data_IF_359294512031
#
_entry.id   IF_359294512031
#
_cell.length_a   1.000
_cell.length_b   1.000
_cell.length_c   1.000
_cell.angle_alpha   90.00
_cell.angle_beta   90.00
_cell.angle_gamma   90.00
#
_symmetry.space_group_name_H-M   'P 1'
#
loop_
_entity.id
_entity.type
_entity.pdbx_description
1 polymer ?
#
# COMPACT_ATOMS: atom_id res chain seq x y z
N UNK A 1 61.51 -13.89 66.86
CA UNK A 1 60.29 -13.42 67.66
C UNK A 1 59.22 -13.02 66.34
N UNK A 2 58.27 -13.37 66.01
CA UNK A 2 57.05 -13.04 65.35
C UNK A 2 56.87 -11.40 65.33
N UNK A 3 56.84 -10.80 63.82
CA UNK A 3 55.88 -9.65 63.96
C UNK A 3 55.06 -9.92 62.95
N UNK A 4 53.40 -9.75 63.68
CA UNK A 4 52.20 -9.52 62.82
C UNK A 4 51.89 -8.47 62.40
N UNK A 5 52.01 -7.90 61.14
CA UNK A 5 50.97 -7.31 60.13
C UNK A 5 50.01 -7.73 59.95
N UNK A 6 49.31 -6.99 60.39
CA UNK A 6 47.37 -6.77 59.91
C UNK A 6 47.34 -5.76 59.10
N UNK A 7 46.58 -6.36 58.12
CA UNK A 7 46.10 -5.73 56.84
C UNK A 7 44.76 -5.79 57.07
N UNK A 8 44.71 -4.17 57.55
CA UNK A 8 42.92 -3.82 57.58
C UNK A 8 42.65 -3.36 56.40
N UNK A 9 41.69 -4.26 55.50
CA UNK A 9 40.86 -4.01 54.49
C UNK A 9 39.93 -3.01 55.10
N UNK A 10 39.76 -1.80 54.48
CA UNK A 10 38.55 -1.01 54.52
C UNK A 10 37.37 -1.31 53.62
N UNK A 11 35.99 -1.90 53.88
CA UNK A 11 35.02 -1.94 52.91
C UNK A 11 34.55 -0.43 52.80
N UNK A 12 34.77 0.05 51.74
CA UNK A 12 34.13 1.55 51.54
C UNK A 12 32.50 0.56 50.65
N UNK A 13 31.60 0.40 50.88
CA UNK A 13 30.31 -0.02 50.55
C UNK A 13 29.93 1.56 49.25
N UNK A 14 30.04 0.89 47.80
CA UNK A 14 29.81 1.40 47.04
C UNK A 14 28.00 1.59 47.06
N UNK A 15 27.21 2.43 47.31
CA UNK A 15 25.77 2.92 47.10
C UNK A 15 25.41 2.89 45.82
N UNK A 16 25.36 2.05 45.07
CA UNK A 16 24.29 2.12 43.97
C UNK A 16 22.97 2.44 44.14
N UNK A 17 22.91 3.91 43.59
CA UNK A 17 22.20 4.61 43.75
C UNK A 17 21.43 4.57 42.34
N UNK A 18 20.78 3.36 41.95
CA UNK A 18 19.89 3.09 40.72
C UNK A 18 19.09 4.70 41.19
N UNK A 19 19.56 5.16 40.15
CA UNK A 19 18.60 6.14 39.14
C UNK A 19 17.02 5.38 39.07
N UNK A 20 16.01 5.14 39.34
CA UNK A 20 14.66 4.57 38.90
C UNK A 20 14.49 5.66 38.14
N UNK A 21 14.99 5.91 36.67
CA UNK A 21 14.75 6.60 36.08
C UNK A 21 13.01 6.12 35.58
N UNK A 22 11.75 6.58 35.83
CA UNK A 22 10.73 6.87 35.43
C UNK A 22 10.72 6.35 34.11
N UNK A 23 10.22 4.97 33.55
CA UNK A 23 9.99 5.11 31.87
C UNK A 23 9.51 6.08 30.87
N UNK A 24 10.75 6.43 30.00
CA UNK A 24 10.06 7.88 29.19
C UNK A 24 8.75 8.06 29.18
N UNK A 25 8.32 9.06 29.30
CA UNK A 25 6.81 9.78 29.28
C UNK A 25 6.77 9.53 27.58
N UNK A 26 5.94 8.29 27.26
CA UNK A 26 5.20 8.09 25.88
C UNK A 26 4.21 8.94 25.28
N UNK A 27 4.82 10.20 24.32
CA UNK A 27 4.28 11.36 23.58
C UNK A 27 3.16 10.04 22.31
N UNK A 28 1.82 10.89 22.08
CA UNK A 28 1.18 10.12 21.37
C UNK A 28 0.84 11.52 20.57
N UNK A 29 0.41 11.03 19.37
CA UNK A 29 -0.33 12.21 18.27
C UNK A 29 -1.56 11.71 18.16
N UNK A 30 -2.59 12.63 17.50
CA UNK A 30 -4.03 12.66 17.15
C UNK A 30 -4.30 13.07 15.59
N UNK A 31 -4.68 12.59 14.08
CA UNK A 31 -4.76 13.04 13.40
C UNK A 31 -5.63 14.13 12.93
N UNK A 32 -6.17 15.29 12.86
CA UNK A 32 -7.37 16.12 12.13
C UNK A 32 -8.14 15.28 11.26
N UNK A 33 -8.15 13.94 11.71
CA UNK A 33 -9.16 13.29 11.15
C UNK A 33 -10.62 12.59 11.77
N UNK A 34 -11.19 11.74 11.42
CA UNK A 34 -12.09 11.22 12.21
C UNK A 34 -11.58 10.09 12.74
N UNK A 35 -10.31 9.76 12.92
CA UNK A 35 -9.57 8.47 13.76
C UNK A 35 -10.02 8.72 14.80
N UNK A 36 -10.31 7.50 15.58
CA UNK A 36 -10.84 6.91 17.55
C UNK A 36 -9.70 6.94 18.05
N UNK A 37 -8.53 6.19 17.44
CA UNK A 37 -6.95 5.70 17.73
C UNK A 37 -5.99 7.12 18.11
N UNK A 38 -4.96 6.71 19.37
CA UNK A 38 -4.06 7.83 19.12
C UNK A 38 -2.35 6.95 18.59
N UNK A 39 -2.01 7.95 17.89
CA UNK A 39 -0.62 7.22 17.17
C UNK A 39 0.54 7.39 17.61
N UNK A 40 1.14 6.75 18.12
CA UNK A 40 2.90 6.92 18.51
C UNK A 40 3.41 7.72 17.47
N UNK A 41 3.30 7.66 16.55
CA UNK A 41 3.96 8.84 15.13
C UNK A 41 2.86 8.66 14.34
N UNK A 42 3.01 10.04 13.28
CA UNK A 42 2.58 9.62 12.18
C UNK A 42 3.22 10.30 10.85
N UNK A 43 3.57 9.51 9.77
CA UNK A 43 4.49 10.44 8.79
C UNK A 43 4.57 11.60 8.19
N UNK A 44 5.39 12.26 7.78
CA UNK A 44 5.78 13.54 7.10
C UNK A 44 4.80 13.51 6.06
N UNK A 45 4.31 14.69 5.76
CA UNK A 45 3.84 14.73 4.16
C UNK A 45 5.07 14.43 2.95
N UNK A 46 4.44 13.78 2.07
CA UNK A 46 5.47 13.75 0.61
C UNK A 46 6.08 14.94 0.74
N UNK A 47 5.74 16.23 -0.05
CA UNK A 47 6.23 17.50 0.36
C UNK A 47 7.33 18.13 0.83
N UNK A 48 7.22 17.63 2.62
CA UNK A 48 8.06 18.13 3.59
C UNK A 48 9.32 16.99 3.17
N UNK A 49 9.40 15.91 2.66
CA UNK A 49 10.58 15.47 2.67
C UNK A 49 10.81 14.82 0.88
N UNK A 50 12.24 16.01 0.68
CA UNK A 50 13.05 15.75 -0.41
C UNK A 50 14.14 15.23 -0.32
N UNK A 51 14.13 13.69 -1.40
CA UNK A 51 15.09 13.01 -1.69
C UNK A 51 16.87 14.17 -2.23
N UNK A 52 17.79 13.61 -1.15
CA UNK A 52 19.30 13.92 -2.21
C UNK A 52 19.97 13.09 -2.96
N UNK A 53 20.92 13.03 -3.81
CA UNK A 53 21.50 12.44 -4.18
C UNK A 53 21.71 10.92 -3.65
N UNK A 54 21.39 10.06 -4.44
CA UNK A 54 21.36 8.42 -4.10
C UNK A 54 20.90 7.49 -5.02
N UNK A 55 20.52 6.62 -4.91
CA UNK A 55 19.73 5.35 -5.20
C UNK A 55 18.43 5.39 -4.90
N UNK A 56 17.50 5.92 -4.12
CA UNK A 56 16.19 6.46 -4.11
C UNK A 56 15.54 7.59 -5.30
N UNK A 57 16.85 8.43 -4.82
CA UNK A 57 16.45 9.78 -5.76
C UNK A 57 16.59 9.32 -7.00
N UNK A 58 17.18 8.43 -7.82
CA UNK A 58 17.81 7.94 -9.01
C UNK A 58 16.44 6.82 -9.42
N UNK A 59 15.51 6.14 -8.11
CA UNK A 59 14.80 5.53 -9.00
C UNK A 59 14.03 6.16 -9.24
N UNK A 60 13.24 7.46 -8.05
CA UNK A 60 12.17 7.81 -8.45
C UNK A 60 12.64 8.92 -9.34
N UNK A 61 13.83 9.47 -9.95
CA UNK A 61 13.60 9.88 -11.33
C UNK A 61 13.34 9.52 -12.89
N UNK A 62 14.15 8.01 -12.61
CA UNK A 62 13.49 6.93 -13.66
C UNK A 62 12.04 6.73 -13.64
N UNK A 63 11.52 6.66 -12.59
CA UNK A 63 10.02 6.56 -12.58
C UNK A 63 9.27 7.36 -13.00
N UNK A 64 9.48 8.39 -12.70
CA UNK A 64 8.82 9.57 -13.28
C UNK A 64 9.29 10.01 -14.70
N UNK A 65 10.03 9.22 -15.53
CA UNK A 65 10.18 9.40 -17.06
C UNK A 65 9.26 7.97 -17.19
N UNK A 66 9.06 7.18 -16.84
CA UNK A 66 8.07 6.01 -16.93
C UNK A 66 6.96 6.27 -16.62
N UNK A 67 6.65 7.30 -15.88
CA UNK A 67 5.20 7.88 -15.84
C UNK A 67 4.77 8.87 -17.42
N UNK A 68 6.01 9.77 -17.32
CA UNK A 68 5.84 10.38 -18.66
C UNK A 68 5.75 9.82 -19.82
N UNK A 69 5.97 9.07 -20.40
CA UNK A 69 5.69 7.92 -21.31
C UNK A 69 4.84 7.64 -21.45
N UNK A 70 3.71 7.06 -20.26
CA UNK A 70 2.30 6.53 -20.56
C UNK A 70 1.52 7.94 -21.55
N UNK A 71 0.78 7.66 -21.64
CA UNK A 71 -0.41 8.34 -22.30
C UNK A 71 -2.13 7.91 -22.06
N UNK A 72 -2.57 9.10 -21.42
CA UNK A 72 -3.40 9.01 -20.66
C UNK A 72 -4.68 8.41 -21.32
N UNK A 73 -4.73 8.78 -22.54
CA UNK A 73 -5.88 8.69 -23.32
C UNK A 73 -6.13 7.01 -23.74
N UNK A 74 -5.15 6.37 -23.59
CA UNK A 74 -4.62 4.92 -24.11
C UNK A 74 -5.23 4.06 -22.98
N UNK A 75 -4.98 4.65 -21.94
CA UNK A 75 -5.83 3.88 -20.42
C UNK A 75 -7.60 3.96 -20.34
N UNK A 76 -7.71 5.68 -20.91
CA UNK A 76 -8.70 5.86 -20.96
C UNK A 76 -9.87 5.09 -22.04
N UNK A 77 -9.16 4.48 -22.96
CA UNK A 77 -9.84 4.23 -24.22
C UNK A 77 -11.75 3.36 -23.97
N UNK A 78 -11.02 2.13 -22.90
CA UNK A 78 -12.18 1.06 -22.48
C UNK A 78 -12.92 1.79 -21.72
N UNK A 79 -12.98 2.35 -20.90
CA UNK A 79 -13.45 3.38 -19.92
C UNK A 79 -14.37 4.55 -20.79
N UNK A 80 -14.07 5.46 -21.96
CA UNK A 80 -14.50 5.94 -23.12
C UNK A 80 -15.98 4.86 -23.39
N UNK A 81 -15.14 4.00 -24.36
CA UNK A 81 -15.97 2.63 -24.62
C UNK A 81 -17.28 1.95 -23.91
N UNK A 82 -17.31 1.93 -22.64
CA UNK A 82 -17.79 1.52 -21.75
C UNK A 82 -19.23 2.10 -21.43
N UNK A 83 -18.57 3.66 -21.44
CA UNK A 83 -19.26 4.17 -21.15
C UNK A 83 -20.12 4.84 -22.20
N UNK A 84 -20.25 4.54 -23.98
CA UNK A 84 -20.54 4.53 -24.75
C UNK A 84 -20.18 5.92 -24.92
N UNK A 85 -18.93 6.39 -25.36
CA UNK A 85 -18.38 7.28 -25.99
C UNK A 85 -17.19 6.94 -26.97
N UNK A 86 -17.19 7.98 -27.77
CA UNK A 86 -15.74 7.36 -28.69
C UNK A 86 -14.14 7.70 -28.16
N UNK A 87 -13.56 6.79 -28.11
CA UNK A 87 -12.09 6.80 -27.41
C UNK A 87 -11.33 7.52 -28.41
N UNK A 88 -10.46 8.38 -27.48
CA UNK A 88 -9.12 9.38 -27.99
C UNK A 88 -8.31 8.97 -28.75
N UNK A 89 -7.60 7.62 -27.91
CA UNK A 89 -6.33 6.91 -28.45
C UNK A 89 -7.02 5.23 -28.65
N UNK A 90 -5.71 4.57 -29.26
CA UNK A 90 -6.29 3.01 -29.19
C UNK A 90 -5.84 2.75 -27.73
N UNK A 91 -6.41 1.71 -27.17
CA UNK A 91 -5.88 1.07 -25.68
C UNK A 91 -4.47 0.74 -26.12
N UNK A 92 -4.21 0.27 -24.42
CA UNK A 92 -3.00 -0.13 -24.45
C UNK A 92 -2.86 -2.10 -24.46
N UNK A 93 -2.05 -3.06 -25.09
CA UNK A 93 -2.14 -4.00 -25.10
C UNK A 93 -2.07 -4.92 -23.71
N UNK A 94 -1.60 -6.13 -23.78
CA UNK A 94 -1.09 -7.08 -22.51
C UNK A 94 -2.34 -7.28 -21.55
N UNK A 95 -2.37 -7.06 -20.27
CA UNK A 95 -3.56 -7.25 -19.41
C UNK A 95 -4.38 -6.37 -19.39
N UNK A 96 -4.39 -4.74 -20.60
CA UNK A 96 -5.37 -4.35 -20.75
C UNK A 96 -6.58 -4.67 -22.15
N UNK A 97 -6.14 -5.40 -22.50
CA UNK A 97 -6.77 -6.18 -23.91
C UNK A 97 -7.91 -7.38 -22.88
N UNK A 98 -7.42 -7.79 -21.70
CA UNK A 98 -8.37 -8.90 -21.46
C UNK A 98 -9.09 -7.99 -20.40
N UNK A 99 -10.20 -8.83 -19.77
CA UNK A 99 -11.18 -8.73 -18.87
C UNK A 99 -10.81 -7.76 -17.52
N UNK A 100 -9.28 -7.84 -17.31
CA UNK A 100 -9.22 -6.80 -16.32
C UNK A 100 -8.85 -5.91 -16.52
N UNK A 101 -8.92 -4.72 -17.73
CA UNK A 101 -8.69 -3.42 -18.79
C UNK A 101 -9.10 -2.66 -17.37
N UNK A 102 -8.30 -1.81 -16.82
CA UNK A 102 -8.92 -0.45 -16.60
C UNK A 102 -7.74 -0.39 -15.03
N UNK A 103 -7.92 -1.58 -14.53
CA UNK A 103 -6.83 -1.89 -13.19
C UNK A 103 -5.27 -1.15 -13.56
N UNK A 104 -4.75 -0.52 -14.62
CA UNK A 104 -3.73 0.21 -14.85
C UNK A 104 -3.66 1.61 -14.73
N UNK A 105 -4.93 2.01 -15.22
CA UNK A 105 -5.50 3.38 -15.02
C UNK A 105 -5.72 3.70 -13.50
N UNK A 106 -6.13 3.37 -12.95
CA UNK A 106 -6.06 3.50 -11.38
C UNK A 106 -4.69 3.77 -10.79
N UNK A 107 -3.67 2.56 -11.05
CA UNK A 107 -2.35 2.51 -11.10
C UNK A 107 -1.54 3.83 -11.03
N UNK A 108 -1.96 3.72 -12.11
CA UNK A 108 -1.18 5.06 -12.98
C UNK A 108 -1.59 6.43 -12.38
N UNK A 109 -3.00 6.30 -12.10
CA UNK A 109 -3.28 7.64 -11.45
C UNK A 109 -2.45 7.77 -9.98
N UNK A 110 -2.65 7.35 -9.07
CA UNK A 110 -1.98 7.01 -7.66
C UNK A 110 -0.70 7.42 -8.09
N UNK A 111 0.26 6.83 -9.05
CA UNK A 111 1.15 6.86 -9.37
C UNK A 111 1.88 8.39 -9.84
N UNK A 112 1.09 8.68 -10.12
CA UNK A 112 0.98 10.30 -10.75
C UNK A 112 0.66 11.27 -9.64
N UNK A 113 0.15 10.75 -9.16
CA UNK A 113 -0.60 11.75 -7.66
C UNK A 113 0.50 11.80 -6.66
N UNK A 114 1.14 10.45 -6.21
CA UNK A 114 2.54 10.39 -5.48
C UNK A 114 4.07 11.07 -6.11
N UNK A 115 3.65 11.28 -7.27
CA UNK A 115 4.48 11.99 -8.19
C UNK A 115 4.61 13.11 -8.01
N UNK A 116 3.56 13.40 -8.50
CA UNK A 116 3.49 15.34 -7.98
C UNK A 116 4.01 15.46 -6.25
N UNK A 117 3.49 14.80 -5.84
CA UNK A 117 3.44 15.44 -4.12
C UNK A 117 5.00 14.72 -3.75
N UNK A 118 5.94 14.06 -4.29
CA UNK A 118 6.84 13.94 -4.03
C UNK A 118 7.76 15.22 -4.72
N UNK A 119 7.71 15.25 -5.81
CA UNK A 119 8.06 16.43 -7.05
C UNK A 119 8.00 17.96 -7.44
N UNK A 120 6.40 17.99 -6.95
CA UNK A 120 6.01 19.29 -7.53
C UNK A 120 6.09 19.64 -8.96
N UNK A 121 6.30 17.64 -9.64
CA UNK A 121 6.44 18.16 -11.16
C UNK A 121 5.00 18.45 -11.79
N UNK A 122 4.56 19.31 -12.49
CA UNK A 122 3.17 19.91 -12.51
C UNK A 122 2.78 18.88 -13.68
N UNK A 123 3.47 18.61 -14.68
CA UNK A 123 2.98 17.67 -15.75
C UNK A 123 2.37 16.73 -15.08
N UNK A 124 2.75 15.99 -13.96
CA UNK A 124 2.09 15.04 -13.24
C UNK A 124 0.82 15.68 -13.02
N UNK A 125 0.48 16.87 -12.21
CA UNK A 125 -0.77 17.10 -12.07
C UNK A 125 -1.87 17.53 -12.90
N UNK A 126 -1.26 18.03 -13.91
CA UNK A 126 -1.91 17.78 -15.19
C UNK A 126 -2.45 16.65 -16.13
N UNK A 127 -1.52 15.73 -15.87
CA UNK A 127 -1.86 14.47 -15.85
C UNK A 127 -3.38 13.75 -15.20
N UNK A 128 -3.13 14.15 -13.66
CA UNK A 128 -4.19 13.74 -12.71
C UNK A 128 -5.10 14.64 -12.94
N UNK A 129 -5.42 15.39 -13.05
CA UNK A 129 -6.51 16.81 -13.57
C UNK A 129 -7.01 16.03 -14.28
N UNK A 130 -6.36 15.59 -15.53
CA UNK A 130 -7.30 15.40 -16.71
C UNK A 130 -7.91 14.19 -16.63
N UNK A 131 -6.97 13.29 -16.40
CA UNK A 131 -7.33 11.69 -16.28
C UNK A 131 -9.10 11.98 -15.42
N UNK A 132 -8.71 12.48 -13.92
CA UNK A 132 -10.00 13.05 -13.50
C UNK A 132 -11.29 13.81 -14.11
N UNK A 133 -10.61 14.57 -15.06
CA UNK A 133 -11.66 15.00 -15.44
C UNK A 133 -12.58 13.99 -16.89
N UNK A 134 -11.63 13.03 -17.47
CA UNK A 134 -12.53 11.78 -18.17
C UNK A 134 -13.08 11.08 -17.82
N UNK A 135 -12.90 10.46 -16.17
CA UNK A 135 -13.38 9.40 -15.75
C UNK A 135 -14.75 10.44 -15.64
N UNK A 136 -14.66 11.36 -15.01
CA UNK A 136 -16.13 11.95 -14.91
C UNK A 136 -17.03 12.56 -15.85
N UNK A 137 -16.20 12.68 -17.30
CA UNK A 137 -17.04 12.66 -17.93
C UNK A 137 -17.59 11.23 -18.45
N UNK A 138 -16.95 10.08 -18.72
CA UNK A 138 -17.12 8.88 -18.46
C UNK A 138 -18.85 8.59 -17.79
N UNK A 139 -18.40 8.67 -16.68
CA UNK A 139 -19.58 8.54 -15.49
C UNK A 139 -20.08 9.56 -15.62
N UNK A 140 -20.50 10.45 -16.37
CA UNK A 140 -22.03 11.25 -16.56
C UNK A 140 -22.42 10.79 -17.45
N UNK A 141 -21.66 10.38 -18.94
CA UNK A 141 -22.44 9.65 -20.04
C UNK A 141 -23.27 8.50 -19.75
N UNK A 142 -22.45 7.96 -18.71
CA UNK A 142 -23.45 6.49 -17.65
C UNK A 142 -24.39 6.54 -17.34
N UNK A 143 -24.46 7.79 -16.47
CA UNK A 143 -25.69 7.86 -15.88
C UNK A 143 -26.00 7.62 -14.58
N UNK A 144 -25.06 6.36 -14.24
CA UNK A 144 -25.68 5.83 -13.02
C UNK A 144 -24.36 5.38 -12.10
N UNK A 145 -23.21 6.44 -12.20
CA UNK A 145 -22.36 6.41 -11.19
C UNK A 145 -21.15 5.29 -11.61
N UNK A 146 -21.28 4.22 -12.33
CA UNK A 146 -20.08 3.37 -13.48
C UNK A 146 -18.99 3.76 -13.44
N UNK A 147 -18.06 3.56 -13.81
CA UNK A 147 -17.26 4.08 -14.13
C UNK A 147 -15.88 2.12 -14.39
N UNK A 148 -15.88 1.69 -15.35
CA UNK A 148 -14.88 0.36 -15.86
C UNK A 148 -14.67 0.57 -16.49
N UNK A 149 -13.66 -0.75 -17.47
CA UNK A 149 -12.73 -0.29 -18.50
C UNK A 149 -13.62 -2.24 -18.84
N UNK A 150 -13.34 -2.76 -18.30
CA UNK A 150 -14.20 -4.04 -18.79
C UNK A 150 -15.23 -4.66 -19.38
N UNK A 151 -15.38 -5.25 -20.36
CA UNK A 151 -16.35 -5.39 -21.52
C UNK A 151 -17.94 -5.90 -20.51
N UNK A 152 -19.06 -5.53 -20.67
CA UNK A 152 -20.51 -5.66 -20.26
C UNK A 152 -19.92 -5.82 -18.56
N UNK A 153 -19.20 -5.12 -18.01
CA UNK A 153 -18.80 -5.22 -16.89
C UNK A 153 -20.40 -4.31 -15.92
N UNK A 154 -21.02 -3.59 -16.29
CA UNK A 154 -22.18 -2.88 -15.51
C UNK A 154 -22.91 -3.53 -15.72
N UNK A 155 -23.39 -4.25 -16.79
CA UNK A 155 -24.50 -5.36 -16.77
C UNK A 155 -24.16 -6.84 -16.12
N UNK A 156 -22.93 -6.87 -16.32
CA UNK A 156 -23.24 -8.24 -15.29
C UNK A 156 -23.17 -8.17 -13.75
N UNK A 157 -22.57 -6.84 -13.50
CA UNK A 157 -22.67 -6.62 -11.95
C UNK A 157 -23.80 -6.06 -11.51
N UNK A 158 -24.60 -5.60 -12.25
CA UNK A 158 -26.22 -5.37 -12.27
C UNK A 158 -27.56 -5.79 -12.43
N UNK A 159 -27.29 -6.80 -13.32
CA UNK A 159 -28.52 -7.40 -13.78
C UNK A 159 -28.24 -8.96 -13.48
N UNK A 160 -26.97 -9.59 -12.91
CA UNK A 160 -26.57 -11.05 -12.76
C UNK A 160 -26.17 -11.06 -11.05
N UNK A 161 -24.76 -10.01 -10.80
CA UNK A 161 -24.52 -10.24 -9.67
C UNK A 161 -25.37 -9.45 -8.41
N UNK A 162 -25.73 -8.77 -8.57
CA UNK A 162 -27.10 -7.37 -7.76
C UNK A 162 -28.05 -8.48 -7.22
N UNK A 163 -28.58 -9.46 -8.20
CA UNK A 163 -29.46 -9.87 -8.00
C UNK A 163 -29.60 -11.59 -7.68
N UNK A 164 -28.57 -11.63 -6.84
CA UNK A 164 -27.99 -12.61 -5.94
C UNK A 164 -27.31 -14.07 -7.24
N UNK A 165 -27.03 -13.98 -8.79
CA UNK A 165 -26.45 -14.58 -9.54
C UNK A 165 -24.83 -14.64 -9.89
N UNK A 166 -24.20 -15.68 -8.95
CA UNK A 166 -22.72 -15.51 -8.27
C UNK A 166 -22.51 -16.52 -9.01
N UNK A 167 -20.99 -16.64 -9.78
CA UNK A 167 -20.63 -17.57 -10.15
C UNK A 167 -19.41 -16.81 -10.08
N UNK A 168 -18.49 -17.23 -8.73
CA UNK A 168 -17.02 -16.70 -8.31
C UNK A 168 -15.70 -17.85 -7.89
N UNK A 169 -14.74 -17.40 -8.43
CA UNK A 169 -13.91 -18.78 -8.40
C UNK A 169 -12.35 -17.70 -8.50
N UNK A 170 -11.46 -17.88 -7.19
CA UNK A 170 -10.38 -17.59 -7.64
C UNK A 170 -10.27 -16.22 -8.23
N UNK A 171 -10.34 -15.70 -9.50
CA UNK A 171 -10.01 -14.42 -9.81
C UNK A 171 -11.01 -14.53 -11.03
N UNK A 172 -12.21 -14.92 -11.18
CA UNK A 172 -13.21 -14.93 -12.12
C UNK A 172 -14.36 -14.48 -10.68
N UNK A 173 -14.99 -13.37 -11.64
CA UNK A 173 -16.64 -13.34 -10.76
C UNK A 173 -17.39 -12.96 -12.03
N UNK A 174 -18.47 -14.28 -12.40
CA UNK A 174 -19.08 -14.07 -13.90
C UNK A 174 -19.07 -13.96 -14.94
N UNK A 175 -17.37 -14.45 -15.34
CA UNK A 175 -16.99 -14.43 -16.68
C UNK A 175 -15.99 -13.11 -16.57
N UNK A 176 -15.80 -12.08 -15.51
CA UNK A 176 -15.16 -10.83 -15.06
C UNK A 176 -13.51 -11.98 -14.29
N UNK A 177 -12.12 -10.94 -14.86
CA UNK A 177 -11.04 -11.23 -14.27
C UNK A 177 -11.09 -10.34 -12.98
N UNK A 178 -11.65 -10.26 -11.52
CA UNK A 178 -11.42 -9.69 -10.65
C UNK A 178 -11.86 -8.14 -10.73
N UNK A 179 -12.97 -8.02 -10.91
CA UNK A 179 -13.99 -6.65 -11.15
C UNK A 179 -13.77 -5.91 -10.14
N UNK A 180 -14.18 -6.38 -8.41
CA UNK A 180 -13.79 -5.56 -7.66
C UNK A 180 -12.23 -4.96 -6.79
N UNK A 181 -11.31 -5.84 -7.73
CA UNK A 181 -9.75 -5.10 -7.38
C UNK A 181 -9.54 -4.41 -8.43
N UNK A 182 -10.24 -4.19 -9.81
CA UNK A 182 -10.20 -3.63 -10.83
C UNK A 182 -11.05 -1.97 -10.13
N UNK A 183 -12.26 -1.99 -9.71
CA UNK A 183 -12.68 -0.93 -8.79
C UNK A 183 -11.95 -0.45 -7.59
N UNK A 184 -11.80 -1.54 -6.50
CA UNK A 184 -10.28 -0.85 -6.04
C UNK A 184 -9.40 0.35 -6.39
N UNK A 185 -8.66 -0.18 -7.12
CA UNK A 185 -7.95 1.09 -8.16
C UNK A 185 -8.21 2.35 -8.82
N UNK A 186 -9.47 2.44 -9.52
CA UNK A 186 -10.02 3.40 -10.12
C UNK A 186 -10.58 4.02 -8.47
N UNK A 187 -10.99 3.41 -7.49
CA UNK A 187 -11.01 4.42 -6.04
C UNK A 187 -9.41 5.05 -5.39
N UNK A 188 -8.59 4.36 -5.65
CA UNK A 188 -7.55 4.24 -4.62
C UNK A 188 -6.92 5.56 -5.60
N UNK A 189 -7.03 5.38 -6.94
CA UNK A 189 -6.42 6.78 -8.11
C UNK A 189 -6.75 7.63 -7.60
N UNK A 190 -8.70 7.88 -7.68
CA UNK A 190 -9.61 8.68 -7.24
C UNK A 190 -8.86 9.34 -5.80
N UNK A 191 -8.97 9.20 -4.65
CA UNK A 191 -8.60 9.10 -3.19
C UNK A 191 -6.74 9.83 -3.19
N UNK A 192 -6.31 9.14 -4.39
CA UNK A 192 -5.13 10.01 -4.25
C UNK A 192 -4.98 10.94 -4.75
N UNK A 193 -6.11 11.19 -5.98
CA UNK A 193 -5.95 12.30 -7.13
C UNK A 193 -6.60 13.56 -5.64
N UNK A 194 -7.33 13.30 -4.84
CA UNK A 194 -7.67 14.48 -4.23
C UNK A 194 -7.19 14.32 -3.15
N UNK A 195 -6.26 13.58 -2.23
CA UNK A 195 -5.77 13.76 -1.13
C UNK A 195 -4.16 14.45 -1.27
N UNK A 196 -4.05 13.74 -2.48
CA UNK A 196 -2.19 14.32 -2.81
C UNK A 196 -1.93 15.40 -3.47
N UNK A 197 -3.31 16.02 -4.55
CA UNK A 197 -3.39 16.98 -5.43
C UNK A 197 -4.13 17.69 -5.18
N UNK A 198 -5.51 17.94 -4.36
CA UNK A 198 -6.33 18.92 -3.89
C UNK A 198 -6.93 18.44 -4.95
N UNK A 199 -7.60 17.77 -5.62
CA UNK A 199 -8.67 17.18 -6.75
C UNK A 199 -9.58 17.02 -5.81
N UNK A 200 -10.72 18.17 -6.04
CA UNK A 200 -11.97 17.81 -5.35
C UNK A 200 -13.17 17.20 -6.46
N UNK A 201 -12.74 17.28 -7.43
CA UNK A 201 -13.29 16.26 -8.21
C UNK A 201 -13.53 15.10 -8.43
N UNK A 202 -12.52 14.85 -7.99
CA UNK A 202 -12.00 12.75 -7.62
C UNK A 202 -12.70 12.91 -7.06
N UNK A 203 -12.87 13.05 -5.41
CA UNK A 203 -13.86 13.04 -4.20
C UNK A 203 -15.18 13.00 -5.11
N UNK A 204 -15.43 14.01 -5.81
CA UNK A 204 -16.98 13.70 -6.34
C UNK A 204 -17.26 12.32 -7.11
N UNK A 205 -16.42 12.76 -7.87
CA UNK A 205 -16.32 10.78 -9.29
C UNK A 205 -16.37 9.77 -8.16
N UNK A 206 -15.48 9.52 -7.12
CA UNK A 206 -15.19 8.43 -6.31
C UNK A 206 -16.40 8.34 -5.36
N UNK A 207 -16.83 9.26 -4.79
CA UNK A 207 -18.53 9.54 -4.00
C UNK A 207 -19.52 8.61 -5.20
N UNK A 208 -19.97 8.55 -6.22
CA UNK A 208 -20.62 8.57 -7.28
C UNK A 208 -20.75 6.69 -7.52
N UNK A 209 -18.96 6.55 -7.61
CA UNK A 209 -19.23 5.19 -8.21
C UNK A 209 -19.21 4.27 -6.85
N UNK A 210 -18.51 5.03 -5.62
CA UNK A 210 -19.04 4.05 -4.30
C UNK A 210 -20.90 3.56 -4.15
N UNK A 211 -21.65 4.72 -4.43
CA UNK A 211 -23.04 4.83 -4.36
C UNK A 211 -23.42 3.54 -5.45
N UNK A 212 -22.66 3.70 -6.39
CA UNK A 212 -22.98 2.91 -7.49
C UNK A 212 -22.89 1.27 -6.93
N UNK A 213 -21.50 1.23 -6.43
CA UNK A 213 -21.29 0.13 -5.86
C UNK A 213 -22.15 -0.59 -4.43
N UNK A 214 -22.53 0.54 -4.12
CA UNK A 214 -23.60 0.06 -2.70
C UNK A 214 -24.64 -0.36 -3.47
N UNK A 215 -25.37 0.27 -4.62
CA UNK A 215 -26.51 -0.46 -5.34
C UNK A 215 -26.47 -1.82 -5.75
N UNK A 216 -25.46 -2.72 -6.06
CA UNK A 216 -24.72 -3.84 -6.81
C UNK A 216 -25.05 -4.49 -5.32
N UNK A 217 -23.79 -4.19 -3.97
CA UNK A 217 -23.96 -5.28 -3.22
C UNK A 217 -24.96 -4.79 -2.16
N UNK A 218 -25.41 -4.33 -1.60
CA UNK A 218 -26.47 -3.55 -1.03
C UNK A 218 -27.53 -4.36 -0.13
N UNK A 219 -28.29 -4.97 -1.10
CA UNK A 219 -28.92 -6.44 -1.41
C UNK A 219 -29.01 -7.17 -1.40
N UNK A 220 -27.93 -7.73 -1.56
CA UNK A 220 -26.76 -9.22 -1.35
C UNK A 220 -26.64 -9.58 0.33
N UNK A 221 -27.37 -11.07 0.28
CA UNK A 221 -27.11 -11.94 1.97
C UNK A 221 -25.99 -11.92 1.99
N UNK A 222 -25.62 -12.10 3.60
CA UNK A 222 -24.46 -12.25 3.79
C UNK A 222 -23.84 -13.68 2.90
N UNK A 223 -24.33 -14.35 2.65
CA UNK A 223 -24.35 -16.09 2.05
C UNK A 223 -23.59 -15.33 0.72
N UNK A 224 -24.66 -14.82 0.13
CA UNK A 224 -24.16 -14.47 -1.48
C UNK A 224 -22.88 -13.02 -1.64
N UNK A 225 -22.67 -12.57 -0.27
CA UNK A 225 -21.60 -11.66 -0.29
C UNK A 225 -20.36 -12.51 0.35
N UNK A 226 -20.38 -13.87 0.78
CA UNK A 226 -19.27 -14.29 0.98
C UNK A 226 -18.69 -14.96 0.05
N UNK A 227 -19.77 -15.59 -1.05
CA UNK A 227 -19.46 -16.36 -2.68
C UNK A 227 -18.47 -15.45 -3.27
N UNK A 228 -19.64 -14.03 -3.30
CA UNK A 228 -18.83 -13.10 -4.37
C UNK A 228 -17.00 -12.56 -3.88
N UNK A 229 -17.19 -13.00 -2.87
CA UNK A 229 -15.80 -12.34 -2.17
C UNK A 229 -15.04 -13.84 -2.26
N UNK A 230 -15.04 -15.01 -2.63
CA UNK A 230 -14.17 -15.78 -3.13
C UNK A 230 -13.49 -15.16 -4.22
N UNK A 231 -13.60 -14.45 -4.81
CA UNK A 231 -13.27 -13.50 -6.35
C UNK A 231 -12.13 -12.57 -5.48
N UNK A 232 -11.00 -12.78 -6.09
CA UNK A 232 -10.28 -11.49 -5.47
C UNK A 232 -11.30 -9.61 -5.80
N UNK A 233 -10.76 -9.26 -4.52
CA UNK A 233 -11.21 -7.82 -4.50
C UNK A 233 -10.63 -6.90 -4.34
N UNK A 234 -8.91 -6.96 -4.37
CA UNK A 234 -8.25 -6.05 -3.73
C UNK A 234 -8.54 -5.70 -2.09
N UNK A 235 -8.28 -4.32 -2.01
CA UNK A 235 -8.24 -3.17 -0.89
C UNK A 235 -9.50 -2.53 -0.92
N UNK A 236 -10.66 -2.80 -1.20
CA UNK A 236 -11.73 -2.14 -1.73
C UNK A 236 -12.55 -1.53 -0.30
N UNK A 237 -12.50 -2.33 0.53
CA UNK A 237 -12.73 -2.15 2.16
C UNK A 237 -11.73 -1.02 2.37
N UNK A 238 -10.57 -0.94 1.95
CA UNK A 238 -9.73 0.38 2.57
C UNK A 238 -9.98 1.43 1.60
N UNK A 239 -10.43 1.58 0.85
CA UNK A 239 -10.82 2.60 0.11
C UNK A 239 -12.50 3.44 0.39
N UNK A 240 -12.93 2.36 0.67
CA UNK A 240 -14.70 2.46 1.32
C UNK A 240 -14.44 2.95 2.55
N UNK A 241 -13.71 2.53 3.73
CA UNK A 241 -13.17 3.21 4.72
C UNK A 241 -12.54 4.73 4.85
N UNK A 242 -11.79 4.37 3.67
CA UNK A 242 -11.44 6.34 3.35
C UNK A 242 -12.09 6.98 3.09
N UNK A 243 -13.14 6.97 1.51
CA UNK A 243 -14.06 7.38 1.65
C UNK A 243 -15.25 8.04 2.92
N UNK A 244 -15.33 6.86 3.97
CA UNK A 244 -16.14 7.36 4.94
C UNK A 244 -15.10 8.68 5.89
N UNK A 245 -14.00 8.50 6.08
CA UNK A 245 -12.77 9.67 6.63
C UNK A 245 -12.68 10.42 5.51
N UNK A 246 -12.87 10.67 4.09
CA UNK A 246 -13.08 12.35 3.80
C UNK A 246 -14.32 12.31 3.50
N UNK A 247 -15.17 12.08 3.68
CA UNK A 247 -16.73 12.47 3.82
C UNK A 247 -17.50 12.49 5.03
N UNK A 248 -17.52 12.05 6.22
CA UNK A 248 -18.14 11.46 7.06
C UNK A 248 -19.18 11.02 6.46
N UNK A 249 -19.99 10.03 5.60
CA UNK A 249 -21.09 9.24 5.59
C UNK A 249 -20.41 7.94 5.96
N UNK A 250 -21.68 7.66 6.71
CA UNK A 250 -21.75 6.42 6.96
C UNK A 250 -21.72 5.16 6.77
N UNK A 251 -22.60 5.30 5.77
CA UNK A 251 -22.47 4.42 4.38
C UNK A 251 -21.81 3.72 3.83
N UNK A 252 -20.30 4.52 3.64
CA UNK A 252 -19.27 4.04 3.19
C UNK A 252 -18.25 3.21 4.05
N UNK A 253 -18.79 3.46 5.44
CA UNK A 253 -18.12 2.61 6.68
C UNK A 253 -18.91 1.43 6.67
N UNK A 254 -20.02 1.72 6.84
CA UNK A 254 -20.76 0.22 6.11
C UNK A 254 -20.54 -0.67 4.85
N UNK A 255 -20.51 0.14 3.88
CA UNK A 255 -19.60 -0.33 2.56
C UNK A 255 -18.52 -1.27 2.70
N UNK A 256 -17.34 -0.93 3.37
CA UNK A 256 -16.08 -1.44 3.94
C UNK A 256 -16.38 -2.83 4.89
N UNK A 257 -17.82 -3.08 5.69
CA UNK A 257 -17.60 -4.18 6.20
C UNK A 257 -18.51 -4.84 5.35
N UNK A 258 -18.95 -4.90 4.04
CA UNK A 258 -19.62 -5.42 3.54
C UNK A 258 -18.21 -6.75 2.62
N UNK A 259 -16.98 -5.50 2.30
CA UNK A 259 -16.16 -6.62 1.74
C UNK A 259 -15.15 -7.07 2.65
N UNK A 260 -15.57 -7.11 4.10
CA UNK A 260 -15.44 -8.50 4.74
C UNK A 260 -15.45 -9.92 4.58
N UNK A 261 -14.25 -10.40 4.09
CA UNK A 261 -14.30 -12.05 3.75
C UNK A 261 -13.68 -12.61 4.79
N UNK A 262 -14.83 -13.65 5.47
CA UNK A 262 -14.89 -13.74 6.88
C UNK A 262 -13.56 -15.22 6.57
N UNK A 263 -14.22 -15.91 6.07
CA UNK A 263 -13.32 -17.38 5.96
C UNK A 263 -11.73 -17.22 5.49
N UNK A 264 -10.94 -16.07 5.58
CA UNK A 264 -10.17 -15.50 5.88
C UNK A 264 -9.66 -14.57 6.79
N UNK A 265 -10.71 -13.48 6.92
CA UNK A 265 -10.27 -12.57 8.27
C UNK A 265 -10.21 -13.16 9.51
N UNK A 266 -11.64 -14.28 9.88
CA UNK A 266 -12.12 -14.51 10.91
C UNK A 266 -10.65 -15.49 12.14
N UNK A 267 -10.22 -16.07 11.10
CA UNK A 267 -9.12 -17.46 11.73
C UNK A 267 -8.23 -16.57 11.44
N UNK A 268 -7.69 -15.75 10.79
CA UNK A 268 -6.74 -14.99 11.36
C UNK A 268 -6.94 -13.96 12.73
N UNK A 269 -7.67 -13.41 12.95
CA UNK A 269 -8.22 -12.86 14.08
C UNK A 269 -8.06 -13.38 15.33
N UNK A 270 -8.39 -15.09 14.76
CA UNK A 270 -8.31 -15.74 16.16
C UNK A 270 -7.32 -16.37 16.24
N UNK A 271 -5.70 -15.87 15.87
CA UNK A 271 -4.60 -16.69 15.53
C UNK A 271 -4.41 -17.74 15.03
N UNK A 272 -5.37 -18.08 13.58
CA UNK A 272 -4.91 -19.26 13.42
C UNK A 272 -4.43 -19.03 12.02
N UNK A 273 -3.05 -18.83 11.33
CA UNK A 273 -2.33 -19.11 10.42
C UNK A 273 -2.83 -20.11 9.39
N UNK A 274 -3.90 -19.36 8.73
CA UNK A 274 -4.37 -20.20 7.46
C UNK A 274 -3.73 -19.89 6.12
N UNK A 275 -2.71 -18.88 5.64
CA UNK A 275 -1.82 -18.78 4.85
C UNK A 275 -1.52 -19.56 3.57
N UNK A 276 -1.07 -21.38 3.99
CA UNK A 276 -0.41 -21.86 3.23
C UNK A 276 -1.77 -22.34 1.98
N UNK A 277 -1.08 -21.90 0.20
CA UNK A 277 -1.88 -22.62 -0.30
C UNK A 277 -2.78 -21.17 -0.76
N UNK A 278 -2.88 -19.96 -0.09
CA UNK A 278 -3.28 -18.68 -0.38
C UNK A 278 -2.29 -17.80 -1.49
N UNK A 279 -2.84 -17.47 -2.19
CA UNK A 279 -2.23 -16.56 -3.09
C UNK A 279 -2.22 -15.45 -2.32
N UNK A 280 -0.96 -14.69 -2.31
CA UNK A 280 -0.23 -14.03 -1.25
C UNK A 280 -1.19 -12.17 -1.52
N UNK A 281 -1.10 -11.39 -2.60
CA UNK A 281 -1.43 -10.55 -3.20
C UNK A 281 -3.08 -10.41 -2.85
N UNK A 282 -3.72 -11.06 -3.13
CA UNK A 282 -4.95 -11.15 -2.80
C UNK A 282 -5.59 -11.03 -1.26
N UNK A 283 -4.73 -11.69 -0.01
CA UNK A 283 -5.05 -11.11 1.30
C UNK A 283 -4.30 -9.84 1.65
N UNK A 284 -3.40 -9.86 1.56
CA UNK A 284 -2.71 -8.01 2.02
C UNK A 284 -3.86 -7.23 2.12
N UNK A 285 -3.89 -6.58 0.90
CA UNK A 285 -4.95 -5.80 0.92
C UNK A 285 -6.42 -5.67 1.98
N UNK A 286 -7.12 -6.60 2.46
CA UNK A 286 -7.50 -6.98 3.13
C UNK A 286 -7.42 -6.64 4.38
N UNK A 287 -6.12 -6.91 4.83
CA UNK A 287 -6.00 -6.72 6.16
C UNK A 287 -5.61 -5.25 6.27
N UNK A 288 -5.21 -4.52 5.15
CA UNK A 288 -4.95 -3.05 5.53
C UNK A 288 -6.17 -2.48 5.31
N UNK A 289 -6.84 -2.93 4.50
CA UNK A 289 -8.27 -2.31 5.07
C UNK A 289 -9.18 -2.53 6.34
N UNK A 290 -8.51 -3.52 7.32
CA UNK A 290 -9.05 -3.90 8.53
C UNK A 290 -8.44 -3.15 9.30
N UNK A 291 -6.84 -2.50 9.02
CA UNK A 291 -6.54 -1.61 9.94
C UNK A 291 -7.00 -0.48 9.85
N UNK A 292 -6.93 0.50 8.48
CA UNK A 292 -7.67 1.48 8.29
C UNK A 292 -9.06 1.69 9.27
N UNK A 293 -9.95 0.01 8.93
CA UNK A 293 -11.08 0.37 9.85
C UNK A 293 -10.68 0.66 11.41
N UNK A 294 -9.84 -0.29 11.88
CA UNK A 294 -9.86 -0.13 13.55
C UNK A 294 -9.27 1.23 13.84
N UNK A 295 -8.34 2.46 12.83
CA UNK A 295 -8.15 2.97 13.30
C UNK A 295 -9.41 4.64 13.08
N UNK A 296 -10.42 3.87 12.42
CA UNK A 296 -11.95 4.81 12.19
C UNK A 296 -12.84 4.64 13.40
N UNK A 297 -12.54 3.42 14.17
CA UNK A 297 -13.31 2.70 14.69
C UNK A 297 -13.25 2.28 16.18
N UNK A 298 -11.87 1.81 16.65
CA UNK A 298 -11.20 1.30 17.54
C UNK A 298 -11.57 -0.37 17.84
N UNK A 299 -12.01 -0.89 16.72
CA UNK A 299 -12.28 -2.40 16.93
C UNK A 299 -11.11 -2.93 17.00
N UNK A 300 -10.89 -3.22 17.99
CA UNK A 300 -9.77 -4.81 18.24
C UNK A 300 -9.68 -5.84 17.41
N UNK A 301 -11.28 -6.41 16.54
CA UNK A 301 -10.67 -7.54 16.19
C UNK A 301 -10.10 -7.46 15.17
N UNK A 302 -10.42 -6.03 14.16
CA UNK A 302 -9.77 -5.98 12.65
C UNK A 302 -8.30 -5.16 12.91
N UNK A 303 -7.87 -4.89 14.49
CA UNK A 303 -6.30 -4.65 14.78
C UNK A 303 -5.74 -6.02 15.05
N UNK A 304 -6.43 -7.17 15.77
CA UNK A 304 -5.66 -8.41 15.87
C UNK A 304 -5.51 -8.78 14.56
N UNK A 305 -6.30 -9.30 13.67
CA UNK A 305 -6.29 -10.15 12.21
C UNK A 305 -5.24 -9.01 11.60
N UNK A 306 -4.68 -7.73 11.87
CA UNK A 306 -4.05 -7.14 10.53
C UNK A 306 -2.83 -7.45 11.13
N UNK A 307 -2.74 -7.44 12.87
CA UNK A 307 -1.42 -7.28 13.60
C UNK A 307 -1.12 -9.04 13.47
N UNK A 308 -1.67 -9.98 13.75
CA UNK A 308 -0.87 -11.57 13.89
C UNK A 308 -0.97 -11.70 12.52
N UNK A 309 -1.08 -11.32 11.19
CA UNK A 309 -1.19 -11.57 9.47
C UNK A 309 0.13 -11.21 9.54
N UNK A 310 0.27 -9.81 9.76
CA UNK A 310 1.86 -9.33 9.72
C UNK A 310 2.40 -10.12 10.47
N UNK A 311 2.83 -10.24 11.41
CA UNK A 311 3.54 -11.30 12.53
C UNK A 311 3.76 -12.52 11.60
N UNK A 312 3.04 -13.34 11.25
CA UNK A 312 2.87 -14.89 11.09
C UNK A 312 3.82 -14.24 9.39
N UNK A 313 3.44 -13.29 8.70
CA UNK A 313 3.93 -12.95 6.78
C UNK A 313 5.63 -12.50 7.48
N UNK A 314 6.11 -12.07 8.72
CA UNK A 314 7.34 -11.42 8.73
C UNK A 314 7.89 -12.43 9.04
N UNK A 315 7.83 -13.41 10.20
CA UNK A 315 8.61 -14.48 11.07
C UNK A 315 8.57 -15.83 10.38
N UNK A 316 7.63 -16.10 9.48
CA UNK A 316 7.34 -16.93 8.66
C UNK A 316 7.34 -17.61 7.40
N UNK A 317 6.92 -16.32 6.90
CA UNK A 317 7.11 -16.20 5.18
C UNK A 317 7.52 -15.92 4.83
N UNK A 318 8.23 -15.24 5.28
CA UNK A 318 9.51 -14.36 4.26
C UNK A 318 10.75 -14.39 4.48
N UNK A 319 11.86 -14.58 3.09
CA UNK A 319 12.88 -14.95 2.71
C UNK A 319 13.62 -13.42 3.40
N UNK A 320 15.05 -13.96 3.21
CA UNK A 320 15.83 -13.02 4.01
C UNK A 320 15.55 -11.26 2.97
N UNK A 321 15.41 -11.06 1.32
CA UNK A 321 14.83 -10.11 1.31
C UNK A 321 13.20 -9.45 1.30
N UNK A 322 12.98 -9.77 2.59
CA UNK A 322 11.38 -9.12 3.02
C UNK A 322 10.50 -9.79 2.47
N UNK A 323 10.66 -9.95 1.09
CA UNK A 323 9.88 -10.80 0.36
C UNK A 323 9.03 -12.14 0.55
N UNK A 324 8.07 -13.12 0.46
CA UNK A 324 7.25 -13.96 0.77
C UNK A 324 6.65 -14.94 -0.39
N UNK A 325 6.01 -15.89 -0.56
CA UNK A 325 5.30 -16.58 -2.15
C UNK A 325 6.52 -17.13 -2.48
N UNK A 326 5.96 -18.41 -3.19
CA UNK A 326 6.54 -18.73 -4.51
C UNK A 326 5.22 -19.19 -5.46
N UNK A 327 5.69 -18.74 -6.63
CA UNK A 327 4.38 -18.43 -7.50
C UNK A 327 3.10 -17.74 -7.28
N UNK A 328 3.35 -16.79 -6.29
CA UNK A 328 2.41 -16.08 -6.06
C UNK A 328 1.85 -16.67 -4.71
N UNK A 329 1.80 -17.59 -4.18
CA UNK A 329 1.02 -18.85 -3.27
C UNK A 329 2.20 -18.54 -2.02
N UNK A 330 1.69 -18.30 -0.59
CA UNK A 330 2.22 -18.85 0.50
C UNK A 330 2.68 -20.29 0.82
N UNK A 331 3.74 -20.93 1.35
CA UNK A 331 4.18 -22.03 1.46
C UNK A 331 3.65 -22.31 2.71
N UNK A 332 3.64 -23.39 3.33
CA UNK A 332 4.25 -23.85 5.00
C UNK A 332 5.11 -22.88 5.37
N UNK A 333 4.27 -22.38 6.58
CA UNK A 333 5.27 -21.35 7.52
C UNK A 333 6.91 -22.29 7.81
N UNK A 334 8.13 -20.96 7.68
CA UNK A 334 9.34 -21.79 7.69
C UNK A 334 9.84 -22.83 7.03
N UNK A 335 9.01 -23.10 5.72
CA UNK A 335 9.56 -23.59 4.79
C UNK A 335 9.89 -23.10 3.67
N UNK A 336 10.22 -22.50 3.76
CA UNK A 336 11.16 -21.51 2.54
C UNK A 336 12.70 -22.03 1.64
N UNK A 337 13.06 -23.16 1.72
CA UNK A 337 14.66 -23.29 1.34
C UNK A 337 14.53 -24.16 0.45
N UNK A 338 13.16 -24.58 0.32
CA UNK A 338 12.85 -25.77 -1.42
C UNK A 338 11.65 -24.89 -2.04
N UNK A 339 11.28 -23.71 -1.89
CA UNK A 339 10.42 -23.05 -2.41
C UNK A 339 11.25 -21.65 -3.25
N UNK A 340 12.46 -22.08 -3.58
CA UNK A 340 13.21 -20.84 -4.26
C UNK A 340 13.50 -21.26 -5.84
N UNK A 341 12.74 -20.37 -6.92
CA UNK A 341 12.77 -20.20 -8.02
C UNK A 341 12.50 -19.01 -8.73
N UNK A 342 12.64 -18.69 -10.04
CA UNK A 342 12.40 -17.41 -10.40
C UNK A 342 11.26 -16.80 -10.23
N UNK A 343 9.89 -17.73 -9.31
CA UNK A 343 8.93 -16.96 -9.20
C UNK A 343 8.09 -16.44 -7.76
N UNK A 344 9.78 -16.52 -7.31
CA UNK A 344 9.73 -16.22 -5.93
C UNK A 344 9.43 -14.93 -5.47
N UNK A 345 8.80 -14.65 -4.58
CA UNK A 345 8.77 -13.37 -4.03
C UNK A 345 8.11 -12.40 -4.82
N UNK A 346 6.73 -11.88 -5.54
CA UNK A 346 6.04 -11.13 -6.12
C UNK A 346 6.17 -9.83 -5.27
N UNK A 347 6.62 -8.53 -6.83
CA UNK A 347 7.04 -7.17 -5.66
C UNK A 347 5.58 -6.60 -5.29
N UNK A 348 4.05 -6.71 -5.66
CA UNK A 348 3.10 -6.65 -5.41
C UNK A 348 3.25 -6.60 -3.72
N UNK A 349 3.34 -7.97 -3.40
CA UNK A 349 2.99 -8.75 -1.91
C UNK A 349 4.06 -7.74 -0.91
N UNK A 350 5.19 -7.21 -1.15
CA UNK A 350 5.92 -6.77 -0.54
C UNK A 350 5.39 -5.03 -0.36
N UNK A 351 5.06 -4.35 -1.59
CA UNK A 351 4.59 -3.10 -1.07
C UNK A 351 3.41 -3.15 -0.58
N UNK A 352 2.49 -3.93 -0.59
CA UNK A 352 1.33 -3.97 0.48
C UNK A 352 1.58 -4.56 1.94
N UNK A 353 2.58 -5.32 1.78
CA UNK A 353 3.02 -5.57 3.25
C UNK A 353 4.03 -3.75 3.78
N UNK A 354 4.46 -3.86 3.46
CA UNK A 354 5.43 -2.04 3.47
C UNK A 354 4.03 -0.88 3.99
N UNK A 355 2.85 -0.86 3.05
CA UNK A 355 1.97 -0.48 3.35
C UNK A 355 1.04 -1.13 4.61
N UNK A 356 1.23 -2.34 5.00
CA UNK A 356 0.81 -2.67 6.12
C UNK A 356 1.01 -2.43 7.50
N UNK A 357 2.68 -2.54 7.45
CA UNK A 357 4.10 -2.39 7.80
C UNK A 357 3.66 -0.59 8.52
N UNK A 358 3.62 0.03 7.59
CA UNK A 358 3.25 1.81 7.67
C UNK A 358 2.23 1.78 9.05
N UNK A 359 1.59 1.06 8.72
CA UNK A 359 -0.05 1.77 9.64
C UNK A 359 0.45 0.89 10.95
N UNK A 360 0.90 -0.41 11.20
CA UNK A 360 1.50 -0.76 12.47
C UNK A 360 2.26 -0.09 13.31
N UNK A 361 3.04 0.61 12.58
CA UNK A 361 4.50 1.44 12.77
C UNK A 361 3.51 2.93 13.57
N UNK A 362 2.71 3.25 12.74
CA UNK A 362 1.91 4.32 13.42
C UNK A 362 1.47 4.49 14.86
N UNK A 363 1.08 2.95 15.28
CA UNK A 363 0.59 2.61 16.45
C UNK A 363 1.32 2.65 17.26
N UNK A 364 2.71 2.05 17.31
CA UNK A 364 3.56 1.96 18.12
C UNK A 364 5.08 2.42 17.94
N UNK A 365 5.45 2.40 16.44
CA UNK A 365 7.13 3.01 16.31
C UNK A 365 7.92 1.82 17.07
N UNK A 366 7.57 0.59 16.47
CA UNK A 366 8.53 -0.84 16.79
C UNK A 366 9.45 -0.64 15.67
N UNK A 367 10.64 -0.82 16.60
CA UNK A 367 12.09 -1.00 15.66
C UNK A 367 11.92 -2.09 14.88
N UNK A 368 10.86 -3.29 15.28
CA UNK A 368 10.81 -4.72 14.30
C UNK A 368 10.44 -4.02 13.13
N UNK A 369 9.17 -3.49 13.07
CA UNK A 369 8.32 -3.07 11.97
C UNK A 369 9.79 -2.33 11.34
N UNK A 370 10.22 -1.31 11.60
CA UNK A 370 11.46 -0.53 10.79
C UNK A 370 11.81 -1.16 10.40
N UNK A 371 12.75 -2.17 11.08
CA UNK A 371 13.09 -2.88 10.58
C UNK A 371 13.61 -3.73 9.00
N UNK A 372 11.88 -4.41 9.47
CA UNK A 372 11.61 -5.07 8.45
C UNK A 372 11.20 -4.19 7.07
N UNK A 373 10.83 -3.32 7.65
CA UNK A 373 10.73 -2.14 6.31
C UNK A 373 12.04 -2.04 5.71
N UNK A 374 12.85 -1.65 6.59
CA UNK A 374 14.27 -1.40 5.76
C UNK A 374 14.73 -2.45 4.65
N UNK A 375 14.55 -3.98 5.55
CA UNK A 375 14.80 -4.73 4.76
C UNK A 375 14.31 -4.78 3.86
N UNK A 376 13.12 -4.98 3.02
CA UNK A 376 12.59 -5.21 2.58
C UNK A 376 12.43 -3.77 1.35
N UNK A 377 11.99 -2.38 1.45
CA UNK A 377 12.46 -1.55 0.70
C UNK A 377 13.86 -1.34 0.11
N UNK A 378 15.23 -1.77 0.87
CA UNK A 378 16.36 -1.94 0.29
C UNK A 378 16.50 -3.07 -0.76
N UNK A 379 16.04 -4.22 -0.65
CA UNK A 379 16.63 -5.55 -0.66
C UNK A 379 15.41 -5.81 -1.85
N UNK A 380 14.33 -5.43 -1.61
CA UNK A 380 13.49 -5.83 -2.81
C UNK A 380 12.53 -4.68 -3.55
N UNK A 381 12.06 -3.68 -2.83
CA UNK A 381 11.35 -2.40 -3.61
C UNK A 381 12.27 -1.53 -4.55
N UNK A 382 13.75 -1.27 -3.71
CA UNK A 382 14.52 -0.50 -4.82
C UNK A 382 14.93 -1.48 -6.01
N UNK A 383 15.44 -2.49 -5.23
CA UNK A 383 16.13 -3.42 -6.49
C UNK A 383 14.56 -4.07 -7.76
N UNK A 384 13.51 -3.62 -7.48
CA UNK A 384 12.68 -4.15 -8.25
C UNK A 384 12.31 -3.76 -9.81
N UNK A 385 13.16 -2.03 -9.43
CA UNK A 385 13.97 -1.22 -10.81
C UNK A 385 14.80 -1.51 -11.37
N UNK A 386 15.24 -1.73 -12.87
CA UNK A 386 15.91 -1.74 -13.48
C UNK A 386 16.68 -0.18 -13.43
N UNK A 387 18.02 -0.15 -12.78
CA UNK A 387 18.42 1.13 -12.69
C UNK A 387 18.91 1.92 -14.06
N UNK A 388 18.88 1.32 -14.94
CA UNK A 388 19.30 2.02 -16.12
C UNK A 388 17.72 2.07 -17.06
N UNK A 389 16.97 1.43 -17.31
CA UNK A 389 16.15 1.64 -18.13
C UNK A 389 14.48 1.98 -17.52
N UNK A 390 14.79 1.78 -15.93
CA UNK A 390 13.51 2.24 -15.20
C UNK A 390 12.16 1.00 -15.50
N UNK A 391 12.55 0.05 -15.64
CA UNK A 391 11.87 -0.91 -16.03
C UNK A 391 11.59 -2.11 -14.93
N UNK A 392 10.54 -2.69 -14.65
CA UNK A 392 10.19 -3.62 -13.10
C UNK A 392 9.83 -4.67 -13.19
N UNK A 393 10.57 -5.48 -12.52
CA UNK A 393 9.91 -6.96 -12.11
C UNK A 393 8.74 -7.43 -11.82
N UNK A 394 8.11 -8.40 -11.89
CA UNK A 394 7.56 -9.09 -11.11
C UNK A 394 7.54 -9.73 -10.21
N UNK A 395 8.52 -11.01 -10.32
CA UNK A 395 9.14 -11.32 -9.29
C UNK A 395 10.26 -11.42 -8.79
N UNK A 396 10.91 -11.31 -7.59
CA UNK A 396 12.40 -11.16 -7.19
C UNK A 396 12.87 -12.78 -7.16
N UNK A 397 13.28 -13.25 -8.37
CA UNK A 397 14.04 -14.56 -8.23
C UNK A 397 14.89 -15.08 -6.90
N UNK A 398 15.13 -16.17 -6.67
CA UNK A 398 15.74 -16.33 -5.43
C UNK A 398 15.82 -17.69 -6.00
N UNK A 399 16.04 -17.96 -7.36
CA UNK A 399 16.66 -19.25 -8.05
C UNK A 399 18.36 -19.53 -7.90
N UNK A 400 18.82 -20.88 -8.16
CA UNK A 400 20.03 -20.57 -7.73
C UNK A 400 20.91 -20.22 -9.09
N UNK A 401 21.77 -19.37 -9.15
CA UNK A 401 21.71 -18.85 -10.42
C UNK A 401 20.62 -18.07 -11.20
N UNK A 402 20.09 -17.46 -10.89
CA UNK A 402 18.99 -17.12 -11.05
C UNK A 402 19.18 -15.50 -11.45
N UNK A 403 18.08 -14.74 -12.10
CA UNK A 403 18.30 -13.29 -12.29
C UNK A 403 17.06 -12.66 -12.32
N UNK A 404 16.98 -11.45 -12.42
CA UNK A 404 16.33 -10.41 -12.52
C UNK A 404 15.36 -10.17 -13.79
N UNK A 405 13.95 -10.36 -14.14
CA UNK A 405 13.42 -10.49 -15.08
C UNK A 405 12.87 -9.28 -15.57
N UNK A 406 13.34 -8.35 -16.52
CA UNK A 406 12.24 -7.07 -16.24
C UNK A 406 11.18 -7.05 -17.47
N UNK A 407 10.11 -6.55 -16.78
CA UNK A 407 8.95 -6.75 -17.99
C UNK A 407 8.99 -5.48 -18.97
N UNK A 408 8.25 -6.00 -19.88
CA UNK A 408 7.70 -5.03 -21.15
C UNK A 408 6.75 -4.18 -20.57
N UNK A 409 6.97 -2.66 -20.49
CA UNK A 409 6.15 -1.47 -19.36
C UNK A 409 4.67 -2.15 -19.96
N UNK A 410 4.23 -2.63 -21.69
CA UNK A 410 3.09 -2.38 -21.75
C UNK A 410 2.80 -3.76 -21.87
N UNK A 411 3.32 -4.61 -20.98
CA UNK A 411 2.12 -5.75 -20.36
C UNK A 411 1.30 -5.25 -19.22
N UNK A 412 1.63 -4.46 -19.05
CA UNK A 412 0.52 -4.08 -18.01
C UNK A 412 -0.14 -4.94 -16.45
N UNK A 413 1.19 -5.74 -15.91
CA UNK A 413 0.71 -6.68 -15.07
C UNK A 413 0.16 -6.09 -13.83
N UNK A 414 -0.21 -6.54 -12.79
CA UNK A 414 -0.46 -5.77 -11.48
C UNK A 414 1.03 -5.13 -10.57
N UNK A 415 2.23 -5.96 -11.06
CA UNK A 415 3.43 -5.46 -10.54
C UNK A 415 4.07 -4.45 -11.46
N UNK A 416 3.52 -4.03 -12.72
CA UNK A 416 3.67 -3.08 -13.45
C UNK A 416 2.98 -1.63 -12.75
N UNK A 417 1.79 -1.93 -12.28
CA UNK A 417 0.43 -0.92 -11.34
C UNK A 417 1.56 -0.57 -10.43
N UNK A 418 1.86 -1.55 -9.94
CA UNK A 418 2.28 -0.80 -8.38
C UNK A 418 4.02 0.15 -8.30
N UNK A 419 4.31 -1.04 -9.26
CA UNK A 419 6.08 -0.24 -9.79
C UNK A 419 5.52 1.58 -10.24
N UNK A 420 4.54 1.61 -10.55
CA UNK A 420 4.23 3.07 -10.85
C UNK A 420 4.20 3.56 -9.56
N UNK A 421 3.73 3.07 -8.38
CA UNK A 421 3.91 3.72 -7.00
C UNK A 421 4.86 3.65 -6.33
N UNK A 422 5.68 2.55 -6.19
CA UNK A 422 6.85 2.10 -5.23
C UNK A 422 7.86 3.53 -5.05
N UNK A 423 8.24 3.75 -6.63
CA UNK A 423 9.36 4.79 -6.57
C UNK A 423 8.75 6.12 -6.60
N UNK A 424 7.45 6.07 -6.75
CA UNK A 424 6.76 7.67 -6.52
C UNK A 424 7.01 8.36 -5.02
N UNK A 425 7.26 7.74 -3.73
CA UNK A 425 6.89 7.84 -2.40
C UNK A 425 7.91 7.29 -1.12
N UNK A 426 9.14 7.28 -1.64
CA UNK A 426 10.24 7.11 -0.76
C UNK A 426 10.43 7.49 0.30
N UNK A 427 10.25 8.85 0.20
CA UNK A 427 10.19 9.97 1.49
C UNK A 427 9.59 9.53 2.62
N UNK A 428 7.98 9.27 2.42
CA UNK A 428 7.71 9.10 3.09
C UNK A 428 7.58 7.62 4.21
N UNK A 429 8.46 6.84 4.23
CA UNK A 429 8.50 5.98 5.30
C UNK A 429 10.47 6.64 6.22
N UNK A 430 10.92 7.76 5.95
CA UNK A 430 12.28 8.38 6.22
C UNK A 430 11.80 8.96 7.69
N UNK A 431 10.94 9.74 8.04
CA UNK A 431 10.65 10.48 9.06
C UNK A 431 9.27 10.69 9.35
N UNK A 432 8.78 10.19 10.91
CA UNK A 432 7.98 10.50 11.75
C UNK A 432 7.94 11.57 13.05
N UNK A 433 6.31 11.54 13.03
CA UNK A 433 6.45 12.67 14.06
C UNK A 433 5.11 12.27 14.96
N UNK A 434 5.48 13.09 16.24
CA UNK A 434 4.29 13.56 17.12
C UNK A 434 4.48 14.89 17.98
N UNK A 435 3.69 14.80 18.38
CA UNK A 435 4.02 16.42 19.22
C UNK A 435 4.91 17.30 20.08
N UNK A 436 5.58 15.90 20.24
CA UNK A 436 6.97 16.40 20.68
C UNK A 436 8.38 15.77 20.27
N UNK A 437 8.05 14.74 19.27
CA UNK A 437 9.21 13.84 18.94
C UNK A 437 9.52 13.52 17.83
N UNK A 438 10.85 13.86 17.11
CA UNK A 438 11.04 13.28 15.65
C UNK A 438 11.95 12.21 15.53
N UNK A 439 11.30 11.09 14.73
CA UNK A 439 11.97 10.18 14.66
C UNK A 439 12.10 10.15 13.11
N UNK A 440 13.87 9.58 13.16
CA UNK A 440 14.51 8.86 11.74
C UNK A 440 14.26 7.81 11.89
N UNK A 441 13.46 7.06 11.03
CA UNK A 441 13.63 5.45 11.19
C UNK A 441 14.33 4.89 9.90
N UNK A 442 14.24 5.82 8.52
CA UNK A 442 15.37 5.02 7.45
C UNK A 442 16.41 6.20 7.42
N UNK A 443 17.56 5.49 7.24
CA UNK A 443 18.84 6.05 6.94
C UNK A 443 18.82 6.74 5.21
N UNK A 444 18.26 7.47 4.42
CA UNK A 444 18.14 7.46 3.24
C UNK A 444 18.90 9.36 2.87
N UNK A 445 19.20 9.57 2.32
CA UNK A 445 19.82 11.05 2.06
C UNK A 445 18.96 12.13 1.57
N UNK A 446 18.09 12.86 2.47
CA UNK A 446 17.17 13.83 2.38
C UNK A 446 17.15 14.71 2.61
N UNK A 447 16.38 16.31 3.02
CA UNK A 447 15.58 16.97 3.38
C UNK A 447 14.42 16.98 4.13
N UNK A 448 14.10 17.39 5.06
CA UNK A 448 13.28 17.58 6.09
C UNK A 448 12.64 18.79 6.45
N UNK A 449 11.52 19.89 5.94
CA UNK A 449 11.33 20.96 5.81
C UNK A 449 10.23 20.71 7.09
N UNK A 450 10.26 21.40 8.15
CA UNK A 450 9.17 21.30 9.21
C UNK A 450 8.78 22.36 9.46
N UNK A 451 7.86 23.07 9.41
CA UNK A 451 7.23 24.33 9.36
C UNK A 451 6.88 24.63 10.68
N UNK A 452 5.96 23.52 11.05
CA UNK A 452 4.95 23.86 12.22
C UNK A 452 5.85 23.44 13.55
N UNK A 453 7.09 23.39 12.93
CA UNK A 453 7.93 23.70 14.47
C UNK A 453 9.31 24.96 14.16
N UNK A 454 9.15 25.11 13.06
CA UNK A 454 10.54 25.98 12.26
C UNK A 454 11.24 25.39 12.11
N UNK A 455 11.80 23.81 11.94
CA UNK A 455 12.19 23.03 12.05
C UNK A 455 13.11 22.65 10.10
N UNK A 456 14.45 22.68 9.97
CA UNK A 456 15.33 22.40 8.88
C UNK A 456 15.66 20.86 9.63
N UNK A 457 15.97 20.12 8.52
CA UNK A 457 16.76 18.95 8.85
C UNK A 457 17.28 18.59 7.62
N UNK A 458 18.19 18.28 7.55
CA UNK A 458 19.41 17.75 6.75
C UNK A 458 20.05 16.15 6.98
N UNK A 459 19.76 15.19 6.52
CA UNK A 459 20.38 14.07 6.38
C UNK A 459 21.50 13.29 5.27
N UNK A 460 22.55 13.92 5.60
CA UNK A 460 23.61 13.75 4.36
C UNK A 460 24.40 11.85 5.04
N UNK A 461 23.76 11.28 3.96
CA UNK A 461 24.50 9.32 4.60
C UNK A 461 24.72 9.31 3.01
N UNK A 462 25.86 8.26 3.10
CA UNK A 462 25.69 7.50 1.47
C UNK A 462 25.24 5.82 2.06
N UNK A 463 24.20 5.53 3.53
CA UNK A 463 23.94 4.16 3.70
C UNK A 463 23.24 3.41 2.45
N UNK A 464 23.55 2.36 2.05
CA UNK A 464 24.50 1.31 3.41
C UNK A 464 26.01 1.01 2.97
N UNK A 465 26.43 2.03 1.45
CA UNK A 465 28.04 1.88 1.35
C UNK A 465 28.91 2.57 2.87
N UNK A 466 28.38 3.20 3.53
CA UNK A 466 28.64 3.67 5.00
C UNK A 466 27.78 3.48 5.89
N UNK A 467 28.85 3.65 6.98
CA UNK A 467 27.80 2.98 8.15
C UNK A 467 27.74 4.31 8.89
N UNK A 468 28.11 5.92 8.61
CA UNK A 468 27.66 7.08 9.35
C UNK A 468 26.59 7.89 8.36
N UNK A 469 25.51 8.40 9.37
CA UNK A 469 24.39 9.56 9.02
C UNK A 469 25.07 10.50 9.85
N UNK A 470 24.57 12.06 9.08
CA UNK A 470 25.14 13.13 9.76
C UNK A 470 23.56 13.95 9.55
N UNK A 471 23.16 14.28 10.63
CA UNK A 471 22.01 15.24 10.74
C UNK A 471 22.51 16.95 11.27
N UNK A 472 21.92 17.13 10.29
CA UNK A 472 22.41 19.11 10.37
C UNK A 472 21.29 20.33 10.51
#
# INVERSE_FOLDING_TARGET
MSCRSICLLSLVPLLIVACQSSPPKAYFVQTGGPEKVTFRVLPFDLAQVKLLDGPFKHATDLNLQSLLNYEPDRFLAKFREAAGLEPKAEHYPGWENETIAGHSLGHYLSGCSLMYRTTGDQRMLDRVNYIVDELAACQEADGDGFIGAFPNGKKILTEEVAKGDIRSQGFDLNGIWVPWYNEHKTMAGLRDAYRLCGNQKALIVNRKLADWIETVVGGLTDEQVQDMLNCEHGGINETLADLYADTGDERYLRLSRIFQHKAILEPLAEGEDILPNKHGNTQIPKLIGLERRYELTADQHDLDAAAFFWDRVVHHHSYVTGGHGNHEYFGQPDKLRNRLSDETTETCNVYNMLKLSDHLFRLNASAEIGDFYERALFNHILSSQNPKDGRVIYNLSLEMGGRKEYQDPMWFTCCIGTGMENHSKYGGAIYYHNDEELFVDQFIASELDWPEKGLKLRQDTRFPEQQGSTLT
#
